data_IF_172603294099
#
_entry.id   IF_172603294099
#
_cell.length_a   1.000
_cell.length_b   1.000
_cell.length_c   1.000
_cell.angle_alpha   90.00
_cell.angle_beta   90.00
_cell.angle_gamma   90.00
#
_symmetry.space_group_name_H-M   'P 1'
#
loop_
_entity.id
_entity.type
_entity.pdbx_description
1 polymer ?
#
# COMPACT_ATOMS: atom_id res chain seq x y z
N UNK A 1 5.77 -12.67 12.65
CA UNK A 1 5.28 -13.73 11.54
C UNK A 1 4.77 -13.27 10.12
N UNK A 2 4.91 -14.55 9.61
CA UNK A 2 4.29 -14.04 8.07
C UNK A 2 2.73 -13.73 8.13
N UNK A 3 2.63 -12.68 6.87
CA UNK A 3 1.39 -12.34 6.94
C UNK A 3 0.27 -13.52 6.73
N UNK A 4 -0.94 -13.78 7.24
CA UNK A 4 -1.64 -14.96 7.64
C UNK A 4 -2.39 -15.16 5.82
N UNK A 5 -2.18 -13.99 5.14
CA UNK A 5 -2.78 -13.40 3.37
C UNK A 5 -1.27 -14.33 2.94
N UNK A 6 -1.45 -15.50 1.72
CA UNK A 6 -0.53 -15.73 0.87
C UNK A 6 -0.14 -14.75 -0.03
N UNK A 7 -0.46 -13.58 -0.35
CA UNK A 7 -0.16 -13.00 -1.11
C UNK A 7 -0.03 -11.45 -0.38
N UNK A 8 -1.30 -10.14 -0.93
CA UNK A 8 -1.25 -8.74 -0.31
C UNK A 8 -2.39 -9.02 0.80
N UNK A 9 -2.00 -8.33 2.16
CA UNK A 9 -2.41 -8.58 3.40
C UNK A 9 -3.72 -7.43 3.17
N UNK A 10 -5.07 -7.04 3.39
CA UNK A 10 -6.15 -6.36 3.11
C UNK A 10 -6.43 -5.48 4.06
N UNK A 11 -5.35 -5.98 5.44
CA UNK A 11 -5.58 -5.06 6.39
C UNK A 11 -4.67 -4.08 6.51
N UNK A 12 -3.73 -4.12 5.64
CA UNK A 12 -2.50 -2.84 5.10
C UNK A 12 -3.16 -1.52 4.15
N UNK A 13 -4.35 -2.00 3.51
CA UNK A 13 -5.12 -0.90 3.22
C UNK A 13 -5.74 0.02 3.91
N UNK A 14 -5.54 -0.13 5.25
CA UNK A 14 -6.31 1.08 6.52
C UNK A 14 -4.85 2.38 6.17
N UNK A 15 -6.01 3.41 6.81
CA UNK A 15 -5.62 4.81 6.35
C UNK A 15 -4.16 5.19 7.20
N UNK A 16 -4.44 4.56 8.32
CA UNK A 16 -3.05 4.55 9.44
C UNK A 16 -1.52 3.67 9.08
N UNK A 17 -2.60 2.62 8.34
CA UNK A 17 -1.07 2.15 8.17
C UNK A 17 -0.36 2.08 6.41
N UNK A 18 -1.49 2.70 5.64
CA UNK A 18 -0.94 2.49 4.25
C UNK A 18 0.22 3.08 4.09
N UNK A 19 0.07 4.61 4.51
CA UNK A 19 1.60 5.53 4.10
C UNK A 19 3.05 5.00 4.22
N UNK A 20 3.13 3.89 5.50
CA UNK A 20 4.10 3.16 6.31
C UNK A 20 4.27 2.08 4.90
N UNK A 21 3.78 1.46 4.64
CA UNK A 21 3.55 -0.03 4.22
C UNK A 21 3.68 0.63 2.50
N UNK A 22 3.23 1.40 2.25
CA UNK A 22 3.39 1.92 0.39
C UNK A 22 5.05 2.53 0.39
N UNK A 23 5.20 3.16 1.22
CA UNK A 23 7.20 3.76 1.45
C UNK A 23 7.85 2.70 1.36
N UNK A 24 7.49 1.35 2.40
CA UNK A 24 8.62 0.72 2.84
C UNK A 24 8.51 -0.36 1.01
N UNK A 25 7.44 -0.64 0.66
CA UNK A 25 7.06 -1.45 -0.52
C UNK A 25 7.91 -1.04 -1.53
N UNK A 26 7.83 0.10 -1.93
CA UNK A 26 8.60 0.72 -2.71
C UNK A 26 10.29 1.05 -2.31
N UNK A 27 10.34 1.27 -1.51
CA UNK A 27 11.99 1.10 -1.08
C UNK A 27 12.56 -0.35 -1.18
N UNK A 28 11.59 -1.33 -0.87
CA UNK A 28 11.95 -2.65 -1.21
C UNK A 28 12.05 -2.87 -2.44
N UNK A 29 10.82 -2.90 -3.16
CA UNK A 29 10.96 -2.98 -5.04
C UNK A 29 12.71 -2.21 -5.21
N UNK A 30 12.83 -0.98 -4.67
CA UNK A 30 13.71 -0.09 -5.32
C UNK A 30 15.34 -0.87 -5.05
N UNK A 31 15.05 -1.44 -3.85
CA UNK A 31 16.39 -2.77 -3.25
C UNK A 31 16.95 -3.79 -4.28
N UNK A 32 15.53 -4.10 -4.76
CA UNK A 32 15.54 -5.39 -5.32
C UNK A 32 15.62 -5.51 -6.79
N UNK A 33 15.60 -3.93 -7.56
CA UNK A 33 15.77 -3.54 -8.82
C UNK A 33 17.43 -3.67 -8.72
N UNK A 34 18.25 -2.60 -7.86
CA UNK A 34 19.25 -1.98 -8.03
C UNK A 34 20.32 -3.18 -8.61
N UNK A 35 20.60 -4.14 -8.10
CA UNK A 35 21.28 -5.00 -8.69
C UNK A 35 21.09 -5.39 -10.33
N UNK A 36 20.19 -5.69 -10.61
CA UNK A 36 19.97 -5.70 -12.34
C UNK A 36 20.05 -4.07 -13.12
N UNK A 37 20.39 -3.06 -12.14
CA UNK A 37 20.64 -2.12 -12.83
C UNK A 37 21.78 -1.29 -13.04
N UNK A 38 22.61 -1.89 -12.25
CA UNK A 38 24.31 -1.30 -11.76
C UNK A 38 25.04 -0.34 -13.08
N UNK A 39 24.80 -1.02 -14.01
CA UNK A 39 26.02 -0.87 -15.32
C UNK A 39 25.26 -0.24 -16.16
N UNK A 40 23.94 0.06 -16.27
CA UNK A 40 23.46 1.02 -17.29
C UNK A 40 22.45 1.83 -16.96
N UNK A 41 21.75 1.35 -16.04
CA UNK A 41 19.87 2.80 -15.53
C UNK A 41 20.86 3.16 -14.24
N UNK A 42 19.90 4.06 -13.69
CA UNK A 42 19.97 4.56 -11.91
C UNK A 42 18.66 4.75 -12.03
N UNK A 43 18.27 3.54 -10.71
CA UNK A 43 17.45 3.92 -9.73
C UNK A 43 16.68 5.14 -9.21
N UNK A 44 15.96 5.77 -8.64
CA UNK A 44 16.18 6.88 -7.69
C UNK A 44 14.28 6.91 -7.34
N UNK A 45 14.12 6.84 -6.02
CA UNK A 45 12.92 6.91 -5.45
C UNK A 45 12.58 8.61 -5.70
N UNK A 46 11.67 9.01 -6.06
CA UNK A 46 10.80 10.48 -6.18
C UNK A 46 9.69 9.78 -5.37
N UNK A 47 8.92 11.24 -4.99
CA UNK A 47 7.50 11.64 -4.29
C UNK A 47 6.88 12.14 -5.16
N UNK A 48 5.46 11.94 -5.35
CA UNK A 48 4.60 12.78 -5.56
C UNK A 48 3.79 13.92 -4.69
N UNK A 49 3.44 14.68 -4.50
CA UNK A 49 2.43 15.40 -3.60
C UNK A 49 1.29 15.83 -4.31
N UNK A 50 0.46 15.93 -3.30
CA UNK A 50 -1.14 16.35 -3.63
C UNK A 50 -1.55 17.31 -2.60
N UNK A 51 -2.84 17.92 -2.65
CA UNK A 51 -3.59 18.19 -1.93
C UNK A 51 -4.78 17.54 -2.10
N UNK A 52 -5.59 16.18 -0.62
CA UNK A 52 -6.90 15.96 -0.97
C UNK A 52 -7.99 16.87 -1.03
N UNK A 53 -7.99 17.67 -0.72
CA UNK A 53 -9.28 18.78 -0.69
C UNK A 53 -9.61 18.98 0.95
N UNK A 54 -9.11 18.27 1.78
CA UNK A 54 -9.26 18.13 3.58
C UNK A 54 -8.13 18.96 4.51
N UNK A 55 -6.62 20.12 3.24
CA UNK A 55 -6.14 20.11 4.12
C UNK A 55 -5.00 19.18 4.33
N UNK A 56 -5.24 17.96 3.80
CA UNK A 56 -4.35 16.87 4.22
C UNK A 56 -3.56 16.63 3.18
N UNK A 57 -2.28 17.03 3.36
CA UNK A 57 -0.65 16.29 2.53
C UNK A 57 -0.53 15.10 2.10
N UNK A 58 -1.11 14.43 0.75
CA UNK A 58 -0.63 13.14 0.63
C UNK A 58 0.73 12.65 0.47
N UNK A 59 1.17 12.37 0.28
CA UNK A 59 2.76 11.57 -0.21
C UNK A 59 2.81 10.27 -0.79
N UNK A 60 3.17 10.26 -2.24
CA UNK A 60 3.14 8.97 -2.72
C UNK A 60 4.41 8.80 -3.59
N UNK A 61 5.31 7.61 -3.31
CA UNK A 61 6.67 7.10 -3.06
C UNK A 61 6.04 6.47 -4.45
N UNK A 62 7.29 6.79 -5.84
CA UNK A 62 7.68 6.01 -7.22
C UNK A 62 9.20 6.10 -7.53
N UNK A 63 9.49 4.94 -8.25
CA UNK A 63 10.37 4.85 -8.76
C UNK A 63 11.04 5.22 -10.18
N UNK A 64 11.99 6.07 -10.08
CA UNK A 64 12.32 6.35 -11.69
C UNK A 64 13.55 5.38 -12.40
N UNK A 65 13.68 4.89 -13.36
CA UNK A 65 14.79 4.45 -13.80
C UNK A 65 15.19 4.92 -15.14
N UNK A 66 16.37 5.45 -14.94
CA UNK A 66 17.21 6.66 -15.88
C UNK A 66 18.53 5.97 -16.29
N UNK A 67 18.34 6.43 -18.20
CA UNK A 67 19.54 5.33 -18.69
C UNK A 67 20.93 6.29 -17.65
N UNK A 68 22.18 5.91 -17.98
CA UNK A 68 22.91 6.58 -17.02
C UNK A 68 23.96 7.55 -18.29
N UNK A 69 24.01 7.00 -19.34
CA UNK A 69 24.24 7.45 -20.40
C UNK A 69 24.24 8.84 -20.96
N UNK A 70 22.94 9.34 -21.01
CA UNK A 70 22.48 10.59 -20.94
C UNK A 70 21.01 11.11 -20.39
N UNK A 71 20.97 10.40 -19.01
CA UNK A 71 19.81 10.69 -17.75
C UNK A 71 18.00 10.85 -18.40
N UNK A 72 18.19 9.72 -19.38
CA UNK A 72 16.51 9.81 -20.17
C UNK A 72 16.16 9.04 -19.39
N UNK A 73 14.99 9.56 -19.04
CA UNK A 73 14.06 8.36 -18.22
C UNK A 73 13.48 7.38 -18.98
N UNK A 74 13.67 6.08 -18.35
CA UNK A 74 13.33 4.61 -19.35
C UNK A 74 12.05 4.25 -18.76
N UNK A 75 11.95 4.18 -17.10
CA UNK A 75 10.44 3.09 -16.86
C UNK A 75 10.32 4.03 -15.60
N UNK A 76 9.56 4.17 -15.24
CA UNK A 76 8.27 4.50 -14.12
C UNK A 76 7.59 3.27 -13.59
N UNK A 77 8.04 3.26 -12.11
CA UNK A 77 7.34 2.16 -11.31
C UNK A 77 7.00 2.80 -10.30
N UNK A 78 5.60 2.72 -10.17
CA UNK A 78 4.61 3.13 -9.32
C UNK A 78 3.77 1.96 -8.51
N UNK A 79 3.48 2.54 -7.33
CA UNK A 79 1.95 1.69 -6.64
C UNK A 79 0.82 2.42 -6.48
N UNK A 80 0.03 2.09 -6.85
CA UNK A 80 -1.19 2.91 -6.61
C UNK A 80 -2.26 2.38 -5.07
N UNK A 81 -2.05 3.81 -5.15
CA UNK A 81 -3.09 3.86 -3.31
C UNK A 81 -4.44 3.74 -3.18
N UNK A 82 -4.62 3.56 -2.16
CA UNK A 82 -5.85 3.60 -1.87
C UNK A 82 -7.19 5.24 -2.33
N UNK A 83 -6.57 6.57 -1.75
CA UNK A 83 -6.30 7.58 -2.20
C UNK A 83 -6.32 8.23 -3.70
N UNK A 84 -5.73 6.85 -4.37
CA UNK A 84 -5.78 7.08 -6.05
C UNK A 84 -7.66 6.63 -6.67
N UNK A 85 -7.57 5.71 -6.02
CA UNK A 85 -9.30 4.83 -6.37
C UNK A 85 -10.10 5.29 -5.98
N UNK A 86 -10.38 5.95 -4.40
CA UNK A 86 -10.98 6.21 -3.65
C UNK A 86 -11.60 8.12 -3.84
N UNK A 87 -10.60 8.75 -3.89
CA UNK A 87 -10.78 10.21 -3.99
C UNK A 87 -10.05 10.92 -5.34
N UNK A 88 -11.12 11.98 -5.45
CA UNK A 88 -11.24 12.72 -6.98
C UNK A 88 -9.33 13.42 -7.08
N UNK A 89 -9.34 14.20 -6.17
CA UNK A 89 -7.72 14.78 -6.24
C UNK A 89 -6.43 13.12 -6.08
N UNK A 90 -5.99 12.72 -5.66
CA UNK A 90 -5.25 11.50 -5.64
C UNK A 90 -5.92 10.91 -6.63
N UNK A 91 -6.85 10.56 -7.43
CA UNK A 91 -6.85 10.03 -8.83
C UNK A 91 -6.31 11.22 -10.26
N UNK A 92 -6.63 12.08 -9.85
CA UNK A 92 -6.71 13.30 -10.75
C UNK A 92 -4.63 13.41 -10.59
N UNK A 93 -3.99 13.02 -9.62
CA UNK A 93 -3.14 13.08 -9.23
C UNK A 93 -1.96 12.01 -10.05
N UNK A 94 -2.39 11.20 -9.43
CA UNK A 94 -2.39 9.86 -10.37
C UNK A 94 -2.06 9.81 -11.83
N UNK A 95 -3.06 10.44 -12.54
CA UNK A 95 -3.67 10.45 -13.88
C UNK A 95 -2.47 11.21 -14.70
N UNK A 96 -2.08 12.48 -14.09
CA UNK A 96 -1.37 13.37 -14.36
C UNK A 96 0.21 12.80 -14.66
N UNK A 97 0.67 12.52 -13.71
CA UNK A 97 2.16 11.65 -13.74
C UNK A 97 2.01 10.87 -14.97
N UNK A 98 1.18 9.66 -14.81
CA UNK A 98 0.91 8.81 -15.65
C UNK A 98 1.00 9.31 -17.31
N UNK A 99 0.09 10.75 -17.53
CA UNK A 99 -0.20 11.02 -18.86
C UNK A 99 1.10 11.59 -19.04
N UNK A 100 1.65 12.32 -18.08
CA UNK A 100 3.10 12.99 -18.46
C UNK A 100 4.40 11.64 -19.01
N UNK A 101 4.34 10.47 -18.37
CA UNK A 101 5.11 9.83 -18.30
C UNK A 101 4.94 8.83 -20.09
N UNK A 102 3.62 9.19 -20.43
CA UNK A 102 2.86 8.12 -21.37
C UNK A 102 3.84 8.88 -22.63
N UNK A 103 3.42 10.67 -22.38
CA UNK A 103 3.71 11.36 -23.62
C UNK A 103 5.42 11.64 -24.36
N UNK A 104 6.28 11.79 -22.96
CA UNK A 104 7.21 11.38 -22.51
C UNK A 104 8.01 10.06 -23.43
N UNK A 105 6.82 9.18 -23.22
CA UNK A 105 7.53 7.60 -24.32
C UNK A 105 8.32 6.83 -23.38
N UNK A 106 8.22 6.97 -21.94
CA UNK A 106 8.25 6.01 -20.92
C UNK A 106 7.58 4.56 -20.64
N UNK A 107 8.12 3.65 -20.19
CA UNK A 107 7.47 2.34 -20.15
C UNK A 107 6.89 2.85 -18.45
N UNK A 108 5.84 2.29 -18.09
CA UNK A 108 5.23 2.72 -16.88
C UNK A 108 4.60 1.18 -16.21
N UNK A 109 5.05 0.97 -15.47
CA UNK A 109 5.26 -0.45 -14.43
C UNK A 109 3.80 0.11 -13.07
N UNK A 110 2.33 -0.20 -13.47
CA UNK A 110 1.87 0.47 -12.25
C UNK A 110 1.27 -0.98 -11.43
N UNK A 111 1.53 -1.22 -9.91
CA UNK A 111 1.50 -1.99 -9.08
C UNK A 111 -0.17 -1.75 -8.75
N UNK A 112 -1.14 -2.27 -8.82
CA UNK A 112 -2.81 -2.40 -8.24
C UNK A 112 -2.50 -3.31 -6.83
N UNK A 113 -2.82 -2.87 -5.51
CA UNK A 113 -2.72 -3.81 -4.33
C UNK A 113 -3.62 -3.47 -3.56
N UNK A 114 -4.92 -2.60 -4.39
CA UNK A 114 -5.78 -1.99 -3.57
C UNK A 114 -7.09 -2.71 -4.02
N UNK A 115 -7.70 -3.35 -3.18
CA UNK A 115 -9.13 -3.93 -3.12
C UNK A 115 -10.57 -2.89 -3.84
N UNK A 116 -10.43 -2.00 -2.60
CA UNK A 116 -11.40 -0.68 -2.81
C UNK A 116 -11.08 0.33 -3.75
N UNK A 117 -12.14 1.12 -4.36
CA UNK A 117 -12.24 1.84 -5.37
C UNK A 117 -12.49 1.67 -6.08
N UNK A 118 -12.31 2.51 -7.57
CA UNK A 118 -11.95 2.15 -8.89
C UNK A 118 -11.00 2.03 -9.27
N UNK A 119 -11.21 0.87 -10.66
CA UNK A 119 -9.64 0.59 -11.12
C UNK A 119 -9.28 1.91 -12.05
N UNK A 120 -7.86 2.37 -12.29
CA UNK A 120 -7.34 2.78 -12.37
C UNK A 120 -7.46 2.66 -14.02
N UNK A 121 -7.00 1.60 -15.01
CA UNK A 121 -6.90 1.83 -16.04
C UNK A 121 -9.18 1.30 -16.14
N UNK A 122 -8.92 1.70 -17.46
CA UNK A 122 -10.53 1.15 -17.79
C UNK A 122 -10.30 0.55 -19.18
N UNK A 123 -10.04 -0.91 -19.35
CA UNK A 123 -10.13 -1.91 -20.14
C UNK A 123 -11.30 -2.85 -20.25
N UNK A 124 -11.37 -3.57 -21.16
CA UNK A 124 -12.84 -4.51 -21.14
C UNK A 124 -11.82 -5.51 -20.23
N UNK A 125 -13.18 -6.27 -19.45
CA UNK A 125 -12.62 -7.95 -18.59
C UNK A 125 -13.46 -8.73 -19.32
N UNK A 126 -13.92 -8.58 -20.19
CA UNK A 126 -14.99 -9.85 -20.91
C UNK A 126 -14.16 -11.04 -21.49
N UNK A 127 -14.22 -12.14 -20.78
CA UNK A 127 -13.84 -13.60 -20.76
C UNK A 127 -12.18 -13.53 -20.04
N UNK A 128 -12.30 -12.59 -19.37
CA UNK A 128 -10.53 -12.53 -18.48
C UNK A 128 -11.08 -13.10 -17.28
N UNK A 129 -10.54 -14.27 -16.65
CA UNK A 129 -10.36 -14.47 -14.97
C UNK A 129 -10.08 -13.17 -14.18
N UNK A 130 -10.94 -13.51 -12.95
CA UNK A 130 -11.18 -12.74 -12.04
C UNK A 130 -9.85 -12.57 -11.24
N UNK A 131 -9.74 -11.23 -10.86
CA UNK A 131 -8.40 -11.19 -10.21
C UNK A 131 -8.37 -10.10 -8.92
N UNK A 132 -7.81 -9.69 -7.74
CA UNK A 132 -8.13 -8.93 -7.08
C UNK A 132 -6.85 -8.03 -7.12
N UNK A 133 -5.78 -8.63 -7.21
CA UNK A 133 -4.87 -7.44 -7.38
C UNK A 133 -4.10 -7.37 -8.75
N UNK A 134 -3.37 -6.67 -9.38
CA UNK A 134 -2.31 -6.62 -10.51
C UNK A 134 -1.14 -5.87 -10.61
N UNK A 135 -0.19 -6.28 -11.57
CA UNK A 135 0.63 -5.39 -11.66
C UNK A 135 0.22 -5.05 -13.93
N UNK A 136 0.39 -4.30 -13.95
CA UNK A 136 0.17 -3.54 -15.34
C UNK A 136 1.34 -3.16 -15.59
N UNK A 137 2.01 -3.43 -16.77
CA UNK A 137 3.04 -2.86 -17.83
C UNK A 137 2.39 -2.29 -19.25
N UNK A 138 2.75 -1.01 -18.86
CA UNK A 138 2.79 -0.48 -20.36
C UNK A 138 3.89 0.11 -21.28
N UNK A 139 4.34 -0.23 -22.57
CA UNK A 139 5.59 -0.36 -22.87
C UNK A 139 5.63 1.10 -23.97
N UNK A 140 6.69 2.00 -23.49
CA UNK A 140 6.78 3.10 -24.61
C UNK A 140 6.62 2.52 -25.89
N UNK A 141 7.20 1.47 -26.84
CA UNK A 141 7.10 0.82 -27.98
C UNK A 141 5.52 0.78 -28.41
N UNK A 142 4.60 0.15 -27.11
CA UNK A 142 3.18 -0.49 -27.53
C UNK A 142 2.56 0.26 -26.69
N UNK A 143 1.85 1.60 -26.59
CA UNK A 143 1.37 2.30 -25.40
C UNK A 143 -0.33 1.85 -25.85
N UNK A 144 -0.47 1.25 -26.53
CA UNK A 144 -2.08 1.03 -26.72
C UNK A 144 -2.52 -0.95 -25.83
N UNK A 145 -0.95 -1.44 -26.06
CA UNK A 145 -0.68 -2.88 -25.15
C UNK A 145 -0.53 -2.85 -23.95
N UNK A 146 -1.49 -2.85 -22.88
CA UNK A 146 -1.09 -4.22 -21.25
C UNK A 146 -1.07 -4.82 -21.26
N UNK A 147 0.31 -5.36 -20.23
CA UNK A 147 0.89 -6.93 -20.30
C UNK A 147 0.23 -6.70 -18.82
N UNK A 148 -0.56 -7.87 -18.28
CA UNK A 148 -1.39 -7.50 -17.11
C UNK A 148 -0.91 -8.92 -16.79
N UNK A 149 -0.11 -8.91 -15.15
CA UNK A 149 0.14 -10.04 -14.03
C UNK A 149 -0.87 -10.02 -13.25
N UNK A 150 -1.43 -10.97 -12.86
CA UNK A 150 -3.12 -11.08 -11.89
C UNK A 150 -2.53 -11.80 -10.86
N UNK A 151 -3.01 -11.22 -9.35
CA UNK A 151 -3.27 -12.12 -8.43
C UNK A 151 -4.63 -12.28 -7.78
N UNK A 152 -4.77 -13.37 -7.06
CA UNK A 152 -6.48 -13.35 -5.64
C UNK A 152 -6.03 -12.92 -4.73
N UNK A 153 -6.66 -13.12 -3.86
CA UNK A 153 -6.10 -12.81 -2.44
C UNK A 153 -5.97 -14.43 -1.69
N UNK A 154 -6.43 -15.28 -2.33
CA UNK A 154 -5.91 -16.43 -2.37
C UNK A 154 -4.61 -17.37 -2.69
N UNK A 155 -3.84 -15.95 -3.42
CA UNK A 155 -3.07 -16.45 -4.24
C UNK A 155 -1.29 -15.66 -3.97
N UNK A 156 -0.02 -16.13 -3.76
CA UNK A 156 0.95 -15.24 -4.15
C UNK A 156 0.85 -13.93 -5.26
N UNK A 157 1.38 -13.03 -5.03
CA UNK A 157 1.73 -11.96 -5.65
C UNK A 157 2.42 -12.53 -7.04
N UNK A 158 2.76 -11.79 -8.16
CA UNK A 158 3.26 -12.41 -9.24
C UNK A 158 4.65 -11.83 -9.09
N UNK A 159 4.85 -12.67 -10.15
CA UNK A 159 6.49 -12.34 -10.88
C UNK A 159 6.05 -11.78 -12.05
N UNK A 160 6.74 -10.36 -12.16
CA UNK A 160 6.19 -9.61 -13.45
C UNK A 160 7.84 -9.18 -14.61
N UNK A 161 7.88 -9.07 -15.57
CA UNK A 161 8.81 -8.51 -16.55
C UNK A 161 8.43 -6.75 -16.27
N UNK A 162 10.30 -5.98 -15.83
CA UNK A 162 10.41 -4.72 -15.77
C UNK A 162 11.09 -4.21 -17.07
N UNK A 163 9.84 -3.71 -17.97
CA UNK A 163 10.61 -2.97 -19.19
C UNK A 163 11.94 -2.22 -18.67
N UNK A 164 13.04 -2.42 -19.74
CA UNK A 164 13.69 -1.25 -19.97
C UNK A 164 14.19 -0.27 -21.09
N UNK A 165 15.22 0.00 -21.80
CA UNK A 165 15.92 0.42 -22.87
C UNK A 165 15.20 -0.60 -24.03
N UNK A 166 14.55 0.13 -25.17
CA UNK A 166 14.28 -0.64 -26.31
C UNK A 166 15.38 -2.13 -26.74
N UNK A 167 16.89 -1.67 -26.52
CA UNK A 167 18.24 -2.54 -26.95
C UNK A 167 18.13 -3.33 -25.39
N UNK A 168 18.03 -3.84 -24.74
CA UNK A 168 17.63 -3.85 -23.20
C UNK A 168 17.08 -5.38 -23.04
N UNK A 169 17.18 -6.25 -22.02
CA UNK A 169 16.08 -7.29 -21.20
C UNK A 169 15.69 -6.68 -20.64
N UNK A 170 14.50 -7.02 -20.39
CA UNK A 170 13.47 -6.86 -19.09
C UNK A 170 14.32 -7.33 -18.29
N UNK A 171 13.86 -6.82 -17.09
CA UNK A 171 14.29 -7.04 -15.38
C UNK A 171 13.32 -7.78 -14.81
N UNK A 172 13.13 -8.69 -14.06
CA UNK A 172 11.90 -9.70 -13.53
C UNK A 172 12.01 -9.80 -11.90
N UNK A 173 10.92 -9.06 -11.59
CA UNK A 173 10.60 -8.34 -9.96
C UNK A 173 9.72 -9.53 -9.34
N UNK A 174 9.80 -10.01 -8.35
CA UNK A 174 9.46 -11.17 -7.71
C UNK A 174 8.33 -9.71 -6.73
N UNK A 175 7.17 -9.92 -7.04
CA UNK A 175 6.55 -8.88 -6.18
C UNK A 175 6.23 -9.73 -4.96
N UNK A 176 5.93 -10.72 -4.58
CA UNK A 176 6.12 -11.18 -3.54
C UNK A 176 7.33 -11.56 -2.39
N UNK A 177 8.33 -11.29 -2.96
CA UNK A 177 9.68 -11.45 -2.34
C UNK A 177 9.63 -10.13 -1.77
N UNK A 178 8.88 -8.88 -3.15
CA UNK A 178 9.62 -7.46 -2.10
C UNK A 178 8.27 -7.26 -0.91
N UNK A 179 6.77 -7.82 -1.51
CA UNK A 179 6.12 -7.51 -0.01
C UNK A 179 6.47 -8.37 1.19
N UNK A 180 7.25 -9.65 1.06
CA UNK A 180 7.48 -10.23 2.40
C UNK A 180 8.81 -9.32 3.07
N UNK A 181 9.30 -8.72 2.39
CA UNK A 181 10.58 -8.24 2.43
C UNK A 181 10.11 -6.87 3.26
N UNK A 182 9.44 -6.61 3.05
CA UNK A 182 8.52 -5.10 3.19
C UNK A 182 7.72 -5.47 4.76
N UNK A 183 6.55 -6.53 4.32
CA UNK A 183 5.84 -7.02 5.47
C UNK A 183 6.80 -7.24 6.89
N UNK A 184 7.60 -8.15 6.90
CA UNK A 184 8.46 -8.04 7.94
C UNK A 184 9.87 -6.92 8.61
N UNK A 185 10.45 -6.29 7.89
CA UNK A 185 11.24 -5.22 8.18
C UNK A 185 10.27 -4.24 9.00
N UNK A 186 8.77 -4.25 8.44
CA UNK A 186 8.68 -3.14 9.20
C UNK A 186 7.37 -3.38 10.02
N UNK A 187 7.85 -4.81 10.78
CA UNK A 187 6.98 -5.42 11.71
C UNK A 187 5.82 -5.00 11.74
N UNK A 188 5.02 -5.18 10.40
CA UNK A 188 3.42 -5.41 10.05
C UNK A 188 2.81 -6.45 10.71
N UNK A 189 3.39 -7.70 11.40
CA UNK A 189 2.38 -8.42 11.95
C UNK A 189 2.37 -7.63 13.53
N UNK A 190 2.88 -6.98 14.45
CA UNK A 190 2.96 -6.15 15.80
C UNK A 190 2.19 -5.58 15.76
N UNK A 191 1.05 -5.08 14.13
CA UNK A 191 0.65 -3.62 13.84
C UNK A 191 -1.15 -3.82 13.69
N UNK A 192 -0.90 -4.88 13.57
CA UNK A 192 -2.19 -5.93 12.82
C UNK A 192 -3.04 -6.26 13.48
N UNK A 193 -4.20 -5.44 14.17
CA UNK A 193 -5.41 -6.93 14.73
C UNK A 193 -6.07 -7.25 13.94
N UNK A 194 -5.90 -8.79 13.98
CA UNK A 194 -6.62 -9.30 12.69
C UNK A 194 -8.08 -10.16 13.76
N UNK A 195 -8.07 -9.46 14.75
CA UNK A 195 -9.75 -9.93 15.40
C UNK A 195 -10.68 -8.93 14.57
N UNK A 196 -10.30 -7.59 14.32
CA UNK A 196 -11.41 -6.46 13.37
C UNK A 196 -11.26 -6.96 11.90
N UNK A 197 -12.35 -6.33 11.39
CA UNK A 197 -12.88 -6.49 9.86
C UNK A 197 -11.52 -5.92 9.40
N UNK A 198 -11.41 -5.89 7.60
CA UNK A 198 -10.32 -5.64 7.43
C UNK A 198 -10.71 -3.78 6.94
N UNK A 199 -10.08 -2.86 6.59
CA UNK A 199 -10.43 -1.39 6.34
C UNK A 199 -11.41 -1.66 5.10
N UNK A 200 -11.35 -2.34 4.12
CA UNK A 200 -11.96 -2.98 2.79
C UNK A 200 -13.44 -3.10 2.88
N UNK A 201 -14.39 -2.43 1.60
CA UNK A 201 -15.27 -2.88 1.17
C UNK A 201 -15.35 -3.78 -0.51
N UNK A 202 -14.46 -4.84 -0.45
CA UNK A 202 -14.12 -5.46 -1.82
C UNK A 202 -15.36 -5.50 -2.43
N UNK A 203 -15.61 -5.73 -3.38
CA UNK A 203 -16.98 -6.58 -4.45
C UNK A 203 -16.79 -8.11 -4.46
N UNK A 204 -17.90 -8.49 -4.34
CA UNK A 204 -18.84 -9.59 -4.33
C UNK A 204 -17.50 -10.38 -4.36
N UNK A 205 -16.79 -10.91 -5.36
CA UNK A 205 -16.28 -11.97 -5.70
C UNK A 205 -14.99 -12.28 -4.74
N UNK A 206 -14.51 -11.23 -4.82
CA UNK A 206 -12.84 -10.54 -3.53
C UNK A 206 -13.58 -10.55 -1.87
N UNK A 207 -14.93 -10.32 -1.98
CA UNK A 207 -15.21 -10.42 -0.21
C UNK A 207 -15.09 -11.70 -0.17
N UNK A 208 -16.16 -12.78 -0.78
CA UNK A 208 -16.36 -14.61 -0.85
C UNK A 208 -14.68 -14.66 -0.36
N UNK A 209 -13.57 -14.48 -1.24
CA UNK A 209 -12.47 -14.62 -1.48
C UNK A 209 -11.54 -14.58 0.55
N UNK A 210 -11.61 -13.22 0.94
CA UNK A 210 -11.30 -12.41 2.13
C UNK A 210 -11.91 -13.61 3.07
N UNK A 211 -13.58 -13.64 2.91
CA UNK A 211 -13.73 -14.65 4.20
C UNK A 211 -13.67 -15.56 4.11
N UNK A 212 -13.65 -16.24 3.19
CA UNK A 212 -12.24 -17.38 2.96
C UNK A 212 -11.69 -17.99 3.88
N UNK A 213 -10.41 -16.86 3.70
CA UNK A 213 -8.92 -16.66 3.88
C UNK A 213 -9.10 -16.23 5.56
N UNK A 214 -10.35 -15.73 5.80
CA UNK A 214 -10.10 -15.24 7.43
C UNK A 214 -10.74 -16.30 8.21
N UNK A 215 -11.88 -16.80 7.51
CA UNK A 215 -12.32 -18.44 7.91
C UNK A 215 -11.03 -19.29 8.38
N UNK A 216 -10.15 -19.69 7.14
CA UNK A 216 -9.38 -21.04 7.25
C UNK A 216 -7.79 -20.28 8.22
N UNK A 217 -7.67 -19.15 8.85
CA UNK A 217 -6.63 -18.85 9.22
C UNK A 217 -7.03 -18.62 10.79
N UNK A 218 -8.70 -19.33 11.02
CA UNK A 218 -9.18 -18.32 12.12
C UNK A 218 -9.36 -16.74 12.69
N UNK A 219 -9.23 -16.29 11.87
CA UNK A 219 -8.81 -14.85 11.36
C UNK A 219 -10.28 -14.05 11.90
N UNK A 220 -10.52 -12.86 12.19
CA UNK A 220 -11.76 -12.08 11.75
C UNK A 220 -12.58 -12.14 13.07
N UNK A 221 -13.01 -11.70 14.13
CA UNK A 221 -13.93 -11.77 15.10
C UNK A 221 -14.91 -12.56 14.66
N UNK A 222 -15.42 -13.49 15.32
CA UNK A 222 -16.55 -14.07 15.84
C UNK A 222 -17.97 -13.37 14.68
N UNK A 223 -18.16 -13.92 14.18
CA UNK A 223 -19.91 -12.90 13.59
C UNK A 223 -20.53 -13.43 14.57
N UNK A 224 -20.79 -12.94 15.31
CA UNK A 224 -22.62 -13.24 16.14
C UNK A 224 -22.60 -13.10 17.42
N UNK A 225 -21.32 -12.16 18.02
CA UNK A 225 -21.80 -11.62 19.20
C UNK A 225 -21.38 -9.92 19.48
N UNK A 226 -22.57 -9.12 19.04
CA UNK A 226 -22.43 -7.59 19.71
C UNK A 226 -22.06 -7.43 20.67
N UNK A 227 -20.42 -7.71 21.23
CA UNK A 227 -20.47 -6.52 22.76
C UNK A 227 -20.75 -5.55 22.23
N UNK A 228 -21.87 -5.03 22.88
CA UNK A 228 -21.89 -3.69 23.00
C UNK A 228 -20.27 -2.72 23.61
N UNK A 229 -19.97 -1.82 22.83
CA UNK A 229 -19.39 -0.40 23.52
C UNK A 229 -17.72 -0.86 23.78
N UNK A 230 -17.07 -1.17 23.64
CA UNK A 230 -15.49 -0.35 22.95
C UNK A 230 -14.81 0.28 21.96
N UNK A 231 -15.02 1.41 21.88
CA UNK A 231 -14.16 1.74 20.93
C UNK A 231 -13.18 2.79 21.24
N UNK A 232 -11.99 2.03 20.76
CA UNK A 232 -10.99 3.16 21.23
C UNK A 232 -10.72 3.99 20.72
N UNK A 233 -10.53 5.04 21.86
CA UNK A 233 -10.64 6.29 21.89
C UNK A 233 -9.35 6.87 20.42
N UNK A 234 -10.24 7.86 19.59
CA UNK A 234 -9.88 8.32 18.17
C UNK A 234 -7.72 8.74 18.67
N UNK A 235 -6.78 8.16 18.05
CA UNK A 235 -5.84 8.72 18.07
C UNK A 235 -5.60 10.67 18.63
N UNK A 236 -5.98 10.97 17.89
CA UNK A 236 -6.13 12.49 18.19
C UNK A 236 -6.29 12.80 19.48
N UNK A 237 -7.69 12.02 19.97
CA UNK A 237 -8.13 11.87 21.59
C UNK A 237 -6.60 11.36 22.67
N UNK A 238 -6.07 10.62 22.22
CA UNK A 238 -4.83 10.14 23.22
C UNK A 238 -3.72 11.15 23.02
N UNK A 239 -3.58 11.26 21.87
CA UNK A 239 -2.43 12.26 21.48
C UNK A 239 -3.12 13.85 22.49
N UNK A 240 -3.93 14.27 22.14
CA UNK A 240 -4.28 15.39 23.46
C UNK A 240 -4.46 15.01 24.98
N UNK A 241 -4.76 14.06 25.26
CA UNK A 241 -4.92 13.67 26.75
C UNK A 241 -3.49 13.61 27.40
N UNK A 242 -2.43 12.61 26.49
CA UNK A 242 -1.31 12.32 26.85
C UNK A 242 -0.22 13.78 26.53
N UNK A 243 -0.63 15.14 25.93
CA UNK A 243 -0.07 16.31 25.69
C UNK A 243 -0.26 17.06 27.35
N UNK A 244 -1.77 17.23 27.62
CA UNK A 244 -2.15 17.41 29.01
C UNK A 244 -1.42 16.75 29.83
N UNK A 245 -1.42 15.32 30.17
CA UNK A 245 -0.37 14.90 31.19
C UNK A 245 0.85 14.93 30.65
N UNK A 246 1.51 15.04 30.29
CA UNK A 246 2.98 15.99 29.84
C UNK A 246 3.28 16.99 30.06
N UNK A 247 1.69 18.26 30.54
CA UNK A 247 1.73 19.62 30.69
C UNK A 247 1.59 19.48 32.64
N UNK A 248 1.14 18.68 32.48
CA UNK A 248 0.99 18.58 34.57
C UNK A 248 1.95 17.95 34.97
N UNK A 249 2.75 17.24 34.36
CA UNK A 249 3.84 16.49 34.77
C UNK A 249 4.86 17.64 35.02
N UNK A 250 5.25 18.85 34.12
CA UNK A 250 6.27 20.04 34.30
C UNK A 250 7.22 18.99 33.12
N UNK A 251 6.48 18.77 32.14
CA UNK A 251 6.93 18.58 30.68
C UNK A 251 8.36 18.15 30.52
N UNK A 252 8.29 17.13 31.04
CA UNK A 252 9.37 15.74 31.05
C UNK A 252 10.15 15.12 29.97
N UNK A 253 11.09 15.54 29.56
CA UNK A 253 11.93 14.76 28.08
C UNK A 253 12.05 13.22 28.28
N UNK A 254 11.28 12.54 27.34
CA UNK A 254 11.95 10.87 26.93
C UNK A 254 10.71 9.92 27.66
N UNK A 255 9.47 10.67 28.27
CA UNK A 255 8.68 9.89 28.67
C UNK A 255 7.44 9.77 27.98
N UNK A 256 7.31 10.21 26.66
CA UNK A 256 6.32 10.43 25.56
C UNK A 256 5.40 8.92 25.57
N UNK A 257 6.46 7.73 25.27
CA UNK A 257 5.29 6.76 25.52
C UNK A 257 4.58 6.27 27.04
N UNK A 258 5.30 6.74 27.92
CA UNK A 258 4.26 6.65 29.22
C UNK A 258 3.44 7.61 29.55
N UNK A 259 3.42 8.72 28.92
CA UNK A 259 2.13 9.57 29.26
C UNK A 259 1.05 8.91 28.00
N UNK A 260 1.49 8.65 26.84
CA UNK A 260 0.69 7.72 25.52
C UNK A 260 -0.24 6.49 26.16
N UNK A 261 0.46 5.89 26.73
CA UNK A 261 -0.08 4.54 27.57
C UNK A 261 -1.20 4.93 28.67
N UNK A 262 -0.76 6.17 29.53
CA UNK A 262 -1.97 6.16 30.35
C UNK A 262 -2.64 7.19 29.94
N UNK A 263 -2.66 8.32 28.91
CA UNK A 263 -3.71 8.65 28.08
C UNK A 263 -4.89 7.94 27.62
N UNK A 264 -3.85 6.85 27.02
CA UNK A 264 -4.86 5.31 26.63
C UNK A 264 -5.99 4.82 27.34
N UNK A 265 -5.42 4.31 28.97
CA UNK A 265 -6.09 4.10 29.75
C UNK A 265 -6.92 4.82 30.58
N UNK A 266 -6.69 6.22 30.60
CA UNK A 266 -7.59 7.15 31.13
C UNK A 266 -9.16 7.19 30.11
N UNK A 267 -8.66 7.24 29.00
CA UNK A 267 -9.50 7.45 28.17
C UNK A 267 -10.07 6.46 27.89
N UNK A 268 -9.92 4.94 28.28
CA UNK A 268 -10.67 3.78 28.22
C UNK A 268 -11.64 3.17 29.31
N UNK A 269 -11.36 4.35 30.13
CA UNK A 269 -12.19 4.38 31.54
C UNK A 269 -11.87 3.02 32.48
N UNK A 270 -11.98 2.59 34.05
CA UNK A 270 -11.70 1.45 34.42
C UNK A 270 -12.30 0.52 33.89
N UNK A 271 -12.37 -0.65 33.98
CA UNK A 271 -12.67 -1.67 33.30
C UNK A 271 -13.62 -2.21 34.73
N UNK A 272 -15.19 -2.15 34.24
CA UNK A 272 -16.10 -2.61 34.83
C UNK A 272 -16.21 -3.84 35.52
N UNK A 273 -16.64 -3.45 36.93
CA UNK A 273 -16.75 -4.53 37.75
C UNK A 273 -18.54 -4.70 37.46
N UNK A 274 -18.54 -5.65 36.29
CA UNK A 274 -20.21 -6.76 36.54
C UNK A 274 -20.17 -7.61 36.30
#
# INVERSE_FOLDING_TARGET
MPSPFPGMDPYLEDDALWPAFHHQLVMCLYQILLPGLVDRYRARVYQRHYDAGDHTEHHEDYVEIRQRSDGRLVTLLDVVSPANKTAPAGREAYLATRRTAGAAGVNLVEIDLVLQGQPMLEYSRDGLPEWDYAVTVTRATQPKRYEIYTATLQKRLPRFRLPLAPDDRDTVVDLQTAFTRCYDQADFAGRIDYRREPPVSPKEGARRRLDEVLRVNKLGGMRGQTSAGYVDPPHQAIALAAYYLWLAKGRPHGRDREHWLRALEQLRGPAGER
#
